data_IF_964008758858
#
_entry.id   IF_964008758858
#
_cell.length_a   1.000
_cell.length_b   1.000
_cell.length_c   1.000
_cell.angle_alpha   90.00
_cell.angle_beta   90.00
_cell.angle_gamma   90.00
#
_symmetry.space_group_name_H-M   'P 1'
#
loop_
_entity.id
_entity.type
_entity.pdbx_description
1 polymer ?
#
# COMPACT_ATOMS: atom_id res chain seq x y z
N UNK A 1 -12.56 -17.96 -89.72
CA UNK A 1 -13.55 -17.46 -90.35
C UNK A 1 -14.59 -17.09 -88.82
N UNK A 2 -14.42 -16.00 -88.27
CA UNK A 2 -15.62 -15.68 -87.22
C UNK A 2 -16.85 -16.13 -86.38
N UNK A 3 -16.76 -15.80 -85.42
CA UNK A 3 -18.13 -15.14 -84.75
C UNK A 3 -18.91 -16.09 -84.05
N UNK A 4 -18.56 -15.61 -82.27
CA UNK A 4 -19.58 -15.74 -81.31
C UNK A 4 -21.05 -16.54 -81.53
N UNK A 5 -21.52 -17.31 -80.75
CA UNK A 5 -22.58 -16.75 -79.43
C UNK A 5 -23.32 -18.18 -79.01
N UNK A 6 -23.43 -17.86 -77.43
CA UNK A 6 -24.23 -18.50 -76.81
C UNK A 6 -23.49 -19.19 -75.98
N UNK A 7 -22.24 -19.24 -75.23
CA UNK A 7 -22.01 -19.94 -73.43
C UNK A 7 -22.59 -18.93 -72.68
N UNK A 8 -23.69 -18.70 -71.73
CA UNK A 8 -23.68 -18.54 -70.43
C UNK A 8 -22.46 -19.43 -69.37
N UNK A 9 -22.09 -18.82 -68.84
CA UNK A 9 -22.69 -18.79 -67.23
C UNK A 9 -22.17 -17.48 -66.68
N UNK A 10 -22.21 -17.52 -65.42
CA UNK A 10 -22.59 -17.06 -64.33
C UNK A 10 -22.82 -15.34 -64.11
N UNK A 11 -24.09 -15.23 -64.18
CA UNK A 11 -24.46 -14.08 -63.25
C UNK A 11 -24.18 -14.00 -61.87
N UNK A 12 -23.18 -12.90 -61.58
CA UNK A 12 -22.95 -12.01 -60.12
C UNK A 12 -23.73 -12.52 -58.59
N UNK A 13 -22.67 -13.71 -58.61
CA UNK A 13 -22.60 -13.68 -56.32
C UNK A 13 -21.58 -13.30 -56.34
N UNK A 14 -21.91 -11.48 -56.16
CA UNK A 14 -21.04 -10.14 -55.73
C UNK A 14 -22.20 -9.15 -55.60
N UNK A 15 -23.21 -9.37 -55.73
CA UNK A 15 -23.92 -7.67 -55.54
C UNK A 15 -24.90 -8.12 -54.30
N UNK A 16 -25.09 -9.22 -54.23
CA UNK A 16 -26.15 -9.61 -52.64
C UNK A 16 -25.51 -9.65 -51.53
N UNK A 17 -24.17 -10.03 -51.32
CA UNK A 17 -23.06 -9.75 -49.78
C UNK A 17 -22.67 -8.24 -50.07
N UNK A 18 -22.91 -7.48 -50.71
CA UNK A 18 -22.49 -5.95 -50.76
C UNK A 18 -23.56 -5.09 -50.05
N UNK A 19 -24.18 -5.24 -50.45
CA UNK A 19 -25.87 -4.51 -49.90
C UNK A 19 -25.76 -5.11 -48.22
N UNK A 20 -25.89 -6.18 -48.16
CA UNK A 20 -25.98 -6.48 -46.76
C UNK A 20 -24.73 -5.86 -45.71
N UNK A 21 -23.48 -6.08 -46.49
CA UNK A 21 -22.81 -5.34 -45.72
C UNK A 21 -22.63 -3.19 -45.91
N UNK A 22 -22.97 -2.86 -46.51
CA UNK A 22 -23.75 -1.48 -46.54
C UNK A 22 -24.64 -1.04 -44.95
N UNK A 23 -25.52 -1.99 -44.86
CA UNK A 23 -26.73 -2.15 -44.00
C UNK A 23 -25.79 -1.56 -42.12
N UNK A 24 -24.79 -2.17 -42.29
CA UNK A 24 -24.24 -2.13 -40.66
C UNK A 24 -23.50 -0.77 -40.71
N UNK A 25 -23.21 -0.19 -42.04
CA UNK A 25 -22.51 0.77 -41.97
C UNK A 25 -23.09 2.25 -41.70
N UNK A 26 -24.84 2.34 -41.80
CA UNK A 26 -25.36 3.56 -41.36
C UNK A 26 -25.57 3.70 -40.36
N UNK A 27 -25.55 5.65 -39.76
CA UNK A 27 -25.20 5.67 -39.12
C UNK A 27 -26.87 5.31 -38.45
N UNK A 28 -26.85 5.03 -37.03
CA UNK A 28 -28.02 4.94 -36.35
C UNK A 28 -28.67 6.00 -35.44
N UNK A 29 -29.34 6.23 -36.28
CA UNK A 29 -30.15 7.83 -35.43
C UNK A 29 -30.95 7.36 -34.26
N UNK A 30 -30.47 8.53 -32.87
CA UNK A 30 -32.05 8.01 -31.97
C UNK A 30 -31.38 7.08 -31.03
N UNK A 31 -30.32 6.42 -30.86
CA UNK A 31 -30.41 5.02 -30.28
C UNK A 31 -28.88 5.29 -29.69
N UNK A 32 -28.55 6.30 -28.75
CA UNK A 32 -27.46 6.35 -27.67
C UNK A 32 -28.42 6.34 -26.35
N UNK A 33 -27.99 5.98 -25.21
CA UNK A 33 -28.59 5.74 -24.11
C UNK A 33 -29.22 6.57 -23.24
N UNK A 34 -29.04 8.07 -23.66
CA UNK A 34 -30.15 9.29 -23.28
C UNK A 34 -31.41 8.95 -24.02
N UNK A 35 -31.90 8.27 -25.18
CA UNK A 35 -32.93 8.54 -25.58
C UNK A 35 -33.48 6.99 -25.64
N UNK A 36 -32.61 6.08 -25.34
CA UNK A 36 -33.26 4.93 -25.27
C UNK A 36 -33.72 4.23 -23.52
N UNK A 37 -32.99 4.75 -22.58
CA UNK A 37 -33.24 4.89 -21.31
C UNK A 37 -33.60 6.20 -20.76
N UNK A 38 -34.91 6.19 -19.81
CA UNK A 38 -35.36 7.20 -18.64
C UNK A 38 -34.47 7.65 -18.73
N UNK A 39 -34.46 9.06 -17.73
CA UNK A 39 -33.30 9.50 -17.75
C UNK A 39 -33.94 10.56 -16.46
N UNK A 40 -33.45 9.14 -15.52
CA UNK A 40 -33.22 9.39 -13.74
C UNK A 40 -31.92 9.39 -13.47
N UNK A 41 -32.11 10.27 -12.08
CA UNK A 41 -30.80 10.12 -11.53
C UNK A 41 -30.24 9.15 -10.90
N UNK A 42 -29.22 8.40 -10.58
CA UNK A 42 -28.29 7.62 -10.14
C UNK A 42 -29.11 7.78 -8.36
N UNK A 43 -29.59 6.53 -7.92
CA UNK A 43 -29.73 6.69 -6.41
C UNK A 43 -28.35 6.33 -5.78
N UNK A 44 -28.20 7.55 -5.19
CA UNK A 44 -27.06 7.55 -3.83
C UNK A 44 -27.16 6.55 -3.00
N UNK A 45 -26.04 5.61 -2.83
CA UNK A 45 -26.18 4.59 -2.17
C UNK A 45 -24.91 4.62 -1.04
N UNK A 46 -25.61 4.67 0.14
CA UNK A 46 -24.65 5.10 1.59
C UNK A 46 -23.45 4.50 1.19
N UNK A 47 -22.36 5.33 1.41
CA UNK A 47 -21.20 4.56 1.05
C UNK A 47 -20.30 5.14 2.67
N UNK A 48 -19.72 3.81 3.30
CA UNK A 48 -19.60 3.48 4.00
C UNK A 48 -17.78 3.92 4.51
N UNK A 49 -17.27 4.70 3.43
CA UNK A 49 -15.66 4.37 3.42
C UNK A 49 -15.57 5.28 4.50
N UNK A 50 -16.02 6.02 4.85
CA UNK A 50 -15.17 7.07 6.18
C UNK A 50 -15.22 5.94 7.59
N UNK A 51 -14.32 5.81 8.09
CA UNK A 51 -13.81 5.58 9.16
C UNK A 51 -14.93 6.16 10.33
N UNK A 52 -15.32 5.18 11.28
CA UNK A 52 -16.71 5.82 12.58
C UNK A 52 -15.60 6.01 13.43
N UNK A 53 -14.73 5.53 13.90
CA UNK A 53 -14.12 5.70 15.38
C UNK A 53 -12.40 5.78 14.61
N UNK A 54 -11.75 7.00 15.10
CA UNK A 54 -10.28 7.52 15.10
C UNK A 54 -9.81 6.90 16.44
N UNK A 55 -8.95 5.90 16.36
CA UNK A 55 -8.02 5.50 17.22
C UNK A 55 -6.88 6.27 17.26
N UNK A 56 -6.97 7.07 18.42
CA UNK A 56 -5.59 7.56 18.69
C UNK A 56 -4.60 6.90 19.77
N UNK A 57 -3.13 6.70 19.53
CA UNK A 57 -2.17 6.37 20.43
C UNK A 57 -1.73 7.54 21.83
N UNK A 58 -2.41 7.38 23.03
CA UNK A 58 -2.22 8.40 24.08
C UNK A 58 -0.76 8.32 24.33
N UNK A 59 -0.30 7.08 24.77
CA UNK A 59 1.15 6.86 25.16
C UNK A 59 1.63 5.83 24.60
N UNK A 60 3.10 5.91 24.85
CA UNK A 60 3.99 4.70 24.37
C UNK A 60 4.91 4.21 25.11
N UNK A 61 5.42 3.15 24.90
CA UNK A 61 6.35 2.75 26.22
C UNK A 61 7.60 1.82 25.16
N UNK A 62 8.58 2.62 25.45
CA UNK A 62 10.04 2.35 24.57
C UNK A 62 10.65 1.54 25.47
N UNK A 63 11.34 0.08 24.90
CA UNK A 63 10.99 -1.08 25.66
C UNK A 63 13.21 -1.36 24.87
N UNK A 64 14.34 -1.12 25.13
CA UNK A 64 15.51 -1.98 24.97
C UNK A 64 16.27 -2.93 25.84
N UNK A 65 16.09 -3.90 25.36
CA UNK A 65 17.19 -4.80 25.83
C UNK A 65 18.62 -5.10 25.05
N UNK A 66 19.03 -4.52 24.74
CA UNK A 66 20.44 -4.47 24.69
C UNK A 66 21.51 -4.75 25.62
N UNK A 67 22.16 -5.86 25.37
CA UNK A 67 23.89 -6.00 26.07
C UNK A 67 24.80 -5.30 25.16
N UNK A 68 25.36 -4.20 25.62
CA UNK A 68 26.51 -3.85 24.62
C UNK A 68 27.95 -4.25 24.75
N UNK A 69 28.24 -5.16 23.63
CA UNK A 69 29.30 -5.76 24.05
C UNK A 69 29.54 -7.29 24.52
N UNK A 70 28.09 -7.86 24.39
CA UNK A 70 28.05 -9.41 24.96
C UNK A 70 26.85 -9.73 23.68
N UNK A 71 27.88 -10.32 22.91
CA UNK A 71 26.21 -11.42 21.73
C UNK A 71 25.99 -12.45 22.03
N UNK A 72 25.05 -12.63 22.28
CA UNK A 72 23.95 -13.70 21.99
C UNK A 72 24.76 -15.15 21.23
N UNK A 73 25.34 -16.14 22.19
CA UNK A 73 25.54 -17.10 22.26
C UNK A 73 25.13 -17.89 20.91
N UNK A 74 23.70 -17.48 20.30
CA UNK A 74 23.16 -18.21 19.39
C UNK A 74 22.92 -17.62 18.10
N UNK A 75 23.66 -16.65 18.02
CA UNK A 75 23.54 -15.26 16.74
C UNK A 75 25.18 -16.12 16.12
N UNK A 76 25.74 -16.14 15.05
CA UNK A 76 26.89 -15.66 14.38
C UNK A 76 27.09 -14.76 13.68
N UNK A 77 27.66 -13.99 13.83
CA UNK A 77 28.02 -12.60 12.82
C UNK A 77 28.52 -12.59 11.89
N UNK A 78 28.11 -12.17 10.80
CA UNK A 78 29.02 -12.23 9.56
C UNK A 78 29.89 -11.27 9.33
N UNK A 79 31.07 -11.13 8.68
CA UNK A 79 32.22 -10.12 9.07
C UNK A 79 31.82 -9.05 7.48
N UNK A 80 31.32 -7.53 7.98
CA UNK A 80 31.22 -7.08 8.64
C UNK A 80 30.01 -7.26 9.37
N UNK A 81 29.79 -6.79 10.30
CA UNK A 81 28.28 -6.86 10.85
C UNK A 81 27.81 -5.43 11.20
N UNK A 82 26.32 -5.24 10.80
CA UNK A 82 25.38 -3.86 11.22
C UNK A 82 25.72 -4.15 12.79
N UNK A 83 26.34 -2.96 12.72
CA UNK A 83 26.66 -2.33 14.14
C UNK A 83 26.03 -1.22 14.32
N UNK A 84 25.59 -0.09 13.71
CA UNK A 84 24.86 0.90 14.32
C UNK A 84 23.37 0.67 14.58
N UNK A 85 22.95 1.24 15.75
CA UNK A 85 21.82 1.28 16.53
C UNK A 85 21.08 2.61 16.90
N UNK A 86 19.95 2.74 16.43
CA UNK A 86 19.70 3.95 16.47
C UNK A 86 20.65 5.34 16.06
N UNK A 87 21.43 5.13 14.64
CA UNK A 87 22.35 5.35 14.16
C UNK A 87 23.55 5.73 15.12
N UNK A 88 23.95 5.35 16.46
CA UNK A 88 24.99 5.30 16.80
C UNK A 88 25.82 3.98 17.02
N UNK A 89 27.05 4.30 16.96
CA UNK A 89 28.08 3.18 17.26
C UNK A 89 28.08 2.84 18.81
N UNK A 90 27.76 1.54 19.11
CA UNK A 90 27.45 0.99 20.22
C UNK A 90 28.77 1.10 21.21
N UNK A 91 29.70 0.86 20.37
CA UNK A 91 31.44 0.64 20.54
C UNK A 91 32.12 1.83 21.13
N UNK A 92 31.73 3.13 20.51
CA UNK A 92 32.52 3.97 20.32
C UNK A 92 31.91 4.46 21.73
N UNK A 93 31.71 4.65 22.63
CA UNK A 93 31.41 4.94 24.19
C UNK A 93 31.06 3.87 25.04
N UNK A 94 31.00 4.41 26.75
CA UNK A 94 30.85 3.11 27.62
C UNK A 94 29.36 2.54 27.24
N UNK A 95 29.05 0.92 27.56
CA UNK A 95 27.95 0.87 27.35
C UNK A 95 26.71 1.42 28.11
N UNK A 96 26.89 1.95 29.40
CA UNK A 96 25.78 2.75 30.30
C UNK A 96 25.32 4.15 29.37
N UNK A 97 26.38 4.65 28.94
CA UNK A 97 26.28 5.74 28.00
C UNK A 97 25.60 5.86 26.64
N UNK A 98 25.85 4.48 25.66
CA UNK A 98 25.87 4.05 24.59
C UNK A 98 23.83 3.66 24.87
N UNK A 99 23.38 3.22 26.10
CA UNK A 99 21.92 2.69 25.95
C UNK A 99 21.35 4.02 26.11
N UNK A 100 21.47 5.12 27.03
CA UNK A 100 21.38 6.14 27.07
C UNK A 100 20.98 7.09 26.39
N UNK A 101 22.18 6.99 25.30
CA UNK A 101 22.04 7.80 23.97
C UNK A 101 21.33 7.56 23.12
N UNK A 102 20.80 5.81 22.81
CA UNK A 102 20.06 5.03 21.77
C UNK A 102 18.98 5.32 22.29
N UNK A 103 18.29 5.17 23.27
CA UNK A 103 17.22 5.47 24.46
C UNK A 103 16.27 7.04 23.79
N UNK A 104 17.52 8.08 24.43
CA UNK A 104 16.99 9.28 24.39
C UNK A 104 16.76 9.50 22.25
N UNK A 105 17.53 8.96 21.84
CA UNK A 105 17.60 9.35 20.00
C UNK A 105 16.41 8.38 19.18
N UNK A 106 16.27 7.35 19.40
CA UNK A 106 14.55 6.50 19.55
C UNK A 106 13.57 6.94 20.14
N UNK A 107 13.52 8.01 21.16
CA UNK A 107 12.50 8.79 22.11
C UNK A 107 12.34 9.69 21.02
N UNK A 108 13.64 10.59 20.55
CA UNK A 108 13.42 11.80 19.50
C UNK A 108 12.85 11.28 18.28
N UNK A 109 13.14 10.48 17.64
CA UNK A 109 12.23 9.63 16.57
C UNK A 109 10.98 9.74 16.40
N UNK A 110 10.59 8.55 17.67
CA UNK A 110 9.40 8.68 17.64
C UNK A 110 8.67 10.34 18.00
N UNK A 111 8.83 10.69 18.33
CA UNK A 111 8.29 12.25 18.79
C UNK A 111 8.37 13.23 17.65
N UNK A 112 9.03 12.86 16.16
CA UNK A 112 9.34 13.56 15.36
C UNK A 112 8.01 12.92 14.31
N UNK A 113 7.34 11.58 14.35
CA UNK A 113 6.11 10.88 13.71
C UNK A 113 5.15 11.04 14.65
N UNK A 114 5.20 11.12 16.10
CA UNK A 114 3.83 11.69 16.59
C UNK A 114 3.86 12.71 17.64
N UNK A 115 3.80 13.75 17.76
CA UNK A 115 4.11 14.83 18.17
C UNK A 115 3.47 14.65 19.52
N UNK A 116 2.10 14.58 19.60
CA UNK A 116 0.87 14.46 20.46
C UNK A 116 1.16 13.65 21.58
N UNK A 117 1.71 12.47 21.11
CA UNK A 117 1.93 11.36 22.37
C UNK A 117 2.73 11.72 23.54
N UNK A 118 2.31 11.43 24.77
CA UNK A 118 3.05 11.42 25.78
C UNK A 118 4.31 9.59 25.59
N UNK A 119 5.44 10.30 25.74
CA UNK A 119 6.37 9.35 25.44
C UNK A 119 6.49 9.00 26.80
N UNK A 120 6.41 7.91 27.74
CA UNK A 120 6.84 7.65 28.91
C UNK A 120 8.05 7.18 28.95
N UNK A 121 8.98 7.46 29.74
CA UNK A 121 10.60 6.91 29.64
C UNK A 121 10.75 5.45 29.23
N UNK A 122 11.94 5.49 28.85
CA UNK A 122 12.95 3.96 28.64
C UNK A 122 13.48 3.57 29.42
N UNK A 123 12.42 2.31 30.09
CA UNK A 123 13.02 1.39 31.16
C UNK A 123 14.37 0.57 30.66
N UNK A 124 15.39 1.07 31.08
CA UNK A 124 16.38 -0.18 30.90
C UNK A 124 16.13 -0.93 32.06
N UNK A 125 15.81 -1.57 32.16
CA UNK A 125 15.51 -2.63 33.08
C UNK A 125 15.95 -4.13 32.50
N UNK A 126 17.03 -4.61 33.31
CA UNK A 126 17.37 -6.14 33.16
C UNK A 126 15.94 -7.08 33.46
N UNK A 127 15.07 -6.78 33.49
CA UNK A 127 13.86 -7.98 34.10
C UNK A 127 12.58 -7.38 34.51
N UNK A 128 11.99 -6.29 34.46
CA UNK A 128 10.67 -6.34 34.78
C UNK A 128 9.73 -4.98 33.98
N UNK A 129 9.21 -6.01 32.54
CA UNK A 129 8.42 -5.73 31.45
C UNK A 129 6.65 -5.61 32.53
N UNK A 130 6.06 -6.37 33.25
CA UNK A 130 5.57 -6.54 34.23
C UNK A 130 5.13 -4.94 34.95
N UNK A 131 5.80 -4.36 35.42
CA UNK A 131 5.23 -3.17 35.69
C UNK A 131 4.80 -1.97 34.92
N UNK A 132 5.37 -2.03 33.54
CA UNK A 132 5.36 -0.93 32.36
C UNK A 132 3.56 -1.06 32.00
N UNK A 133 3.27 -2.44 31.92
CA UNK A 133 1.99 -2.64 31.69
C UNK A 133 0.92 -2.45 32.50
N UNK A 134 0.95 -1.87 33.80
CA UNK A 134 0.27 -1.13 34.49
C UNK A 134 0.27 0.14 34.49
N UNK A 135 1.31 0.78 34.60
CA UNK A 135 1.21 2.60 34.26
C UNK A 135 0.88 3.06 33.04
N UNK A 136 0.74 2.02 32.13
CA UNK A 136 0.16 2.85 30.62
C UNK A 136 -1.46 2.46 30.45
N UNK A 137 -1.96 1.92 31.60
CA UNK A 137 -3.57 1.08 31.67
C UNK A 137 -4.56 2.15 32.41
#
# INVERSE_FOLDING_TARGET
MDAELLHSPVVGLAEEEEVDMTDWNLPLAFMKKRHTEKIEGSKALAQSWRMKDRMKTVSVALVLCLNVGVDPPDVVKTSPCARLECWIDPLSMSPQKALETIGANLQKQYENWQPRVRAVLPAVTSCNTNTFSLEVK
#
